data_IF_745247658434
#
_entry.id   IF_745247658434
#
_cell.length_a   1.000
_cell.length_b   1.000
_cell.length_c   1.000
_cell.angle_alpha   90.00
_cell.angle_beta   90.00
_cell.angle_gamma   90.00
#
_symmetry.space_group_name_H-M   'P 1'
#
loop_
_entity.id
_entity.type
_entity.pdbx_description
1 polymer ?
#
# COMPACT_ATOMS: atom_id res chain seq x y z
N UNK A 1 16.12 2.24 -41.46
CA UNK A 1 16.92 3.54 -41.24
C UNK A 1 15.43 3.88 -40.56
N UNK A 2 15.39 4.32 -39.49
CA UNK A 2 14.51 4.91 -38.43
C UNK A 2 15.66 5.70 -37.59
N UNK A 3 15.92 7.18 -38.20
CA UNK A 3 16.82 7.79 -37.01
C UNK A 3 16.49 8.33 -36.16
N UNK A 4 16.38 7.94 -34.69
CA UNK A 4 15.74 8.51 -33.50
C UNK A 4 16.54 9.84 -33.19
N UNK A 5 16.17 11.09 -33.00
CA UNK A 5 16.79 12.09 -32.82
C UNK A 5 16.72 12.11 -31.66
N UNK A 6 18.24 11.88 -31.07
CA UNK A 6 18.37 12.50 -29.30
C UNK A 6 18.02 14.03 -29.14
N UNK A 7 16.77 13.94 -28.47
CA UNK A 7 17.06 15.48 -27.91
C UNK A 7 17.46 15.40 -27.14
N UNK A 8 18.72 16.16 -26.39
CA UNK A 8 19.40 16.79 -25.41
C UNK A 8 18.68 17.61 -24.84
N UNK A 9 18.37 17.37 -23.38
CA UNK A 9 18.00 18.73 -23.17
C UNK A 9 19.16 19.09 -22.36
N UNK A 10 19.71 20.64 -22.60
CA UNK A 10 20.81 21.47 -21.53
C UNK A 10 19.73 21.70 -20.58
N UNK A 11 19.76 21.10 -19.26
CA UNK A 11 19.40 21.26 -18.20
C UNK A 11 21.09 21.98 -17.59
N UNK A 12 20.13 23.76 -17.51
CA UNK A 12 21.38 24.43 -16.90
C UNK A 12 21.28 24.18 -15.54
N UNK A 13 22.47 24.00 -15.03
CA UNK A 13 22.37 23.94 -13.33
C UNK A 13 22.01 25.19 -12.47
N UNK A 14 20.90 25.64 -12.16
CA UNK A 14 20.62 26.91 -11.13
C UNK A 14 21.22 26.51 -10.65
N UNK A 15 22.01 27.23 -9.85
CA UNK A 15 22.81 26.96 -8.27
C UNK A 15 22.19 27.31 -7.05
N UNK A 16 21.21 26.30 -6.30
CA UNK A 16 20.18 26.69 -5.31
C UNK A 16 20.90 26.95 -4.17
N UNK A 17 21.61 28.05 -4.10
CA UNK A 17 22.08 28.44 -2.55
C UNK A 17 21.06 29.60 -1.56
N UNK A 18 20.03 28.71 -0.81
CA UNK A 18 19.19 29.58 -0.16
C UNK A 18 19.68 28.50 0.95
N UNK A 19 20.88 28.70 1.83
CA UNK A 19 20.56 28.60 3.43
C UNK A 19 19.56 29.34 4.30
N UNK A 20 18.33 28.57 3.77
CA UNK A 20 17.55 29.32 5.25
C UNK A 20 17.41 28.20 6.17
N UNK A 21 18.06 28.57 6.87
CA UNK A 21 17.91 28.01 8.03
C UNK A 21 16.86 27.69 9.19
N UNK A 22 15.93 26.20 8.50
CA UNK A 22 14.67 25.77 8.59
C UNK A 22 15.02 25.54 10.45
N UNK A 23 14.67 25.98 11.31
CA UNK A 23 14.35 25.88 12.59
C UNK A 23 13.72 24.48 12.66
N UNK A 24 13.77 23.73 12.95
CA UNK A 24 13.30 22.42 13.32
C UNK A 24 12.24 22.91 14.18
N UNK A 25 11.05 23.83 14.32
CA UNK A 25 10.09 23.69 15.10
C UNK A 25 9.72 21.82 15.69
N UNK A 26 9.63 21.89 16.86
CA UNK A 26 9.19 20.26 16.66
C UNK A 26 7.86 20.07 16.94
N UNK A 27 7.03 18.96 16.12
CA UNK A 27 5.86 19.05 16.38
C UNK A 27 5.06 19.05 17.66
N UNK A 28 5.51 18.50 18.50
CA UNK A 28 5.00 18.79 20.03
C UNK A 28 4.80 20.15 20.54
N UNK A 29 5.88 21.15 19.86
CA UNK A 29 5.44 22.48 20.34
C UNK A 29 4.13 23.30 19.45
N UNK A 30 4.25 22.70 18.07
CA UNK A 30 3.03 23.52 17.55
C UNK A 30 1.82 22.73 17.97
N UNK A 31 1.75 21.74 18.68
CA UNK A 31 0.46 21.27 18.96
C UNK A 31 -0.05 21.98 20.40
N UNK A 32 1.22 22.34 20.96
CA UNK A 32 0.93 22.71 22.60
C UNK A 32 0.37 24.23 22.16
N UNK A 33 0.35 24.64 20.54
CA UNK A 33 -0.81 26.31 20.55
C UNK A 33 -1.60 26.50 19.91
N UNK A 34 -2.29 25.13 19.79
CA UNK A 34 -3.70 24.92 19.41
C UNK A 34 -4.56 24.96 20.69
N UNK A 35 -5.63 25.46 20.32
CA UNK A 35 -6.45 25.78 21.36
C UNK A 35 -7.84 24.87 21.43
N UNK A 36 -8.24 24.60 22.29
CA UNK A 36 -8.76 23.30 22.45
C UNK A 36 -9.93 22.80 21.16
N UNK A 37 -10.44 23.71 20.68
CA UNK A 37 -11.49 23.46 19.38
C UNK A 37 -10.75 23.31 17.93
N UNK A 38 -9.20 24.29 18.34
CA UNK A 38 -8.21 23.96 16.90
C UNK A 38 -7.77 22.05 17.07
N UNK A 39 -7.80 21.88 18.29
CA UNK A 39 -7.14 20.33 18.73
C UNK A 39 -8.00 19.54 18.36
N UNK A 40 -9.62 19.56 18.67
CA UNK A 40 -10.63 18.92 18.37
C UNK A 40 -10.89 18.54 16.53
N UNK A 41 -10.49 19.77 16.26
CA UNK A 41 -10.92 19.54 14.87
C UNK A 41 -9.53 18.73 14.41
N UNK A 42 -8.25 19.16 14.64
CA UNK A 42 -7.12 18.30 14.29
C UNK A 42 -7.42 17.06 14.78
N UNK A 43 -8.03 16.76 15.37
CA UNK A 43 -8.23 15.27 15.63
C UNK A 43 -9.09 14.35 15.05
N UNK A 44 -10.11 14.99 14.94
CA UNK A 44 -10.93 14.91 13.73
C UNK A 44 -10.94 14.53 12.41
N UNK A 45 -9.71 14.97 11.46
CA UNK A 45 -8.93 15.13 10.89
C UNK A 45 -8.43 14.02 10.50
N UNK A 46 -7.65 13.94 11.82
CA UNK A 46 -6.62 12.58 11.48
C UNK A 46 -7.30 10.75 12.07
N UNK A 47 -8.14 11.06 12.46
CA UNK A 47 -9.06 9.91 12.84
C UNK A 47 -10.26 9.68 11.06
N UNK A 48 -10.38 10.57 10.36
CA UNK A 48 -11.02 10.38 9.72
C UNK A 48 -9.82 9.71 8.28
N UNK A 49 -8.68 10.39 8.11
CA UNK A 49 -7.68 9.96 7.28
C UNK A 49 -7.01 8.25 8.13
N UNK A 50 -7.35 7.78 8.87
CA UNK A 50 -6.89 6.72 9.26
C UNK A 50 -8.20 5.62 9.28
N UNK A 51 -9.61 6.00 8.82
CA UNK A 51 -10.60 5.62 8.90
C UNK A 51 -10.62 5.53 7.15
N UNK A 52 -10.18 6.13 6.70
CA UNK A 52 -10.18 6.03 5.02
C UNK A 52 -8.92 4.87 4.86
N UNK A 53 -7.64 4.87 5.60
CA UNK A 53 -6.59 4.06 5.50
C UNK A 53 -7.16 2.54 5.73
N UNK A 54 -7.58 2.56 6.31
CA UNK A 54 -8.10 1.65 7.01
C UNK A 54 -9.12 0.88 5.98
N UNK A 55 -10.24 1.81 5.94
CA UNK A 55 -11.13 1.18 4.67
C UNK A 55 -10.13 0.52 3.25
N UNK A 56 -9.37 1.33 2.92
CA UNK A 56 -8.50 1.02 1.99
C UNK A 56 -7.86 -0.52 2.03
N UNK A 57 -6.92 -0.64 3.12
CA UNK A 57 -6.42 -1.65 3.66
C UNK A 57 -7.49 -3.17 3.40
N UNK A 58 -8.14 -2.92 4.02
CA UNK A 58 -9.52 -3.87 3.47
C UNK A 58 -9.72 -4.12 2.22
N UNK A 59 -9.89 -3.25 1.70
CA UNK A 59 -10.43 -3.49 0.02
C UNK A 59 -8.93 -4.28 -0.65
N UNK A 60 -7.78 -3.89 -0.38
CA UNK A 60 -6.72 -4.82 -0.99
C UNK A 60 -6.17 -5.74 -0.23
N UNK A 61 -6.69 -6.28 0.73
CA UNK A 61 -6.83 -7.45 1.66
C UNK A 61 -7.53 -8.11 0.62
N UNK A 62 -9.09 -7.71 0.42
CA UNK A 62 -10.14 -8.74 0.10
C UNK A 62 -9.67 -9.36 -1.29
N UNK A 63 -8.99 -7.86 -1.99
CA UNK A 63 -8.83 -8.28 -3.01
C UNK A 63 -7.17 -9.15 -3.98
N UNK A 64 -6.48 -9.44 -3.23
CA UNK A 64 -5.15 -10.26 -2.67
C UNK A 64 -5.68 -11.71 -2.11
N UNK A 65 -6.89 -11.66 -0.97
CA UNK A 65 -7.37 -13.35 -1.70
C UNK A 65 -8.32 -13.65 -2.55
N UNK A 66 -9.41 -12.77 -2.95
CA UNK A 66 -9.99 -12.96 -4.22
C UNK A 66 -9.01 -13.45 -5.73
N UNK A 67 -7.83 -12.65 -5.45
CA UNK A 67 -6.63 -13.11 -6.52
C UNK A 67 -6.06 -13.99 -6.72
N UNK A 68 -5.87 -14.43 -5.37
CA UNK A 68 -5.04 -15.52 -4.74
C UNK A 68 -5.84 -16.71 -5.48
N UNK A 69 -6.99 -16.88 -4.88
CA UNK A 69 -7.88 -18.20 -5.07
C UNK A 69 -8.21 -17.93 -6.76
N UNK A 70 -8.24 -16.95 -7.57
CA UNK A 70 -8.44 -17.00 -8.79
C UNK A 70 -6.82 -17.21 -9.48
N UNK A 71 -5.79 -17.04 -8.94
CA UNK A 71 -4.86 -17.74 -9.00
C UNK A 71 -4.65 -19.28 -9.50
N UNK A 72 -5.10 -19.93 -7.92
CA UNK A 72 -5.27 -21.27 -8.16
C UNK A 72 -6.05 -22.15 -9.21
N UNK A 73 -7.57 -21.14 -9.17
CA UNK A 73 -8.61 -21.80 -10.30
C UNK A 73 -7.39 -21.99 -11.48
N UNK A 74 -6.43 -21.16 -12.06
CA UNK A 74 -6.19 -21.07 -13.34
C UNK A 74 -4.61 -21.46 -13.16
N UNK A 75 -4.52 -22.53 -13.10
CA UNK A 75 -2.99 -23.31 -13.40
C UNK A 75 -2.46 -23.29 -14.65
N UNK A 76 -1.21 -23.17 -14.76
CA UNK A 76 -0.60 -24.25 -15.73
C UNK A 76 -1.00 -25.13 -16.45
N UNK A 77 -1.73 -24.81 -17.81
CA UNK A 77 -2.25 -25.94 -19.04
C UNK A 77 -1.69 -26.35 -20.25
N UNK A 78 -1.12 -27.41 -20.22
CA UNK A 78 -0.51 -27.63 -21.52
C UNK A 78 -0.97 -27.72 -22.83
N UNK A 79 -0.83 -26.89 -23.67
CA UNK A 79 -1.33 -26.64 -24.95
C UNK A 79 -2.44 -26.12 -25.02
N UNK A 80 -3.33 -25.13 -24.59
CA UNK A 80 -4.29 -24.38 -23.47
C UNK A 80 -4.00 -22.96 -23.34
N UNK A 81 -4.38 -22.21 -23.12
CA UNK A 81 -4.32 -21.02 -22.46
C UNK A 81 -5.03 -21.21 -20.74
N UNK A 82 -4.23 -20.84 -20.12
CA UNK A 82 -4.63 -20.97 -18.25
C UNK A 82 -6.07 -20.38 -18.03
N UNK A 83 -6.27 -19.47 -18.82
CA UNK A 83 -7.52 -18.20 -18.48
C UNK A 83 -8.57 -18.48 -18.96
N UNK A 84 -8.47 -18.36 -20.14
CA UNK A 84 -9.60 -18.67 -21.67
C UNK A 84 -10.24 -20.34 -21.99
N UNK A 85 -9.11 -20.77 -21.68
CA UNK A 85 -9.14 -22.85 -21.37
C UNK A 85 -8.99 -23.20 -23.40
N UNK A 86 -9.11 -22.10 -24.14
CA UNK A 86 -9.03 -22.49 -25.47
C UNK A 86 -7.68 -22.74 -25.98
N UNK A 87 -7.53 -23.87 -26.95
CA UNK A 87 -6.37 -24.59 -27.60
C UNK A 87 -5.08 -23.40 -28.13
N UNK A 88 -4.13 -23.87 -28.19
CA UNK A 88 -3.18 -23.48 -28.82
C UNK A 88 -3.28 -23.53 -30.33
N UNK A 89 -2.83 -22.74 -31.21
CA UNK A 89 -3.10 -23.11 -32.96
C UNK A 89 -2.21 -22.28 -33.11
N UNK A 90 -2.29 -22.31 -34.48
CA UNK A 90 -0.83 -21.45 -35.21
C UNK A 90 -1.25 -19.70 -35.50
N UNK A 91 -2.37 -19.39 -35.66
CA UNK A 91 -2.96 -17.69 -35.27
C UNK A 91 -3.60 -17.71 -33.60
N UNK A 92 -3.11 -18.26 -32.82
CA UNK A 92 -3.18 -18.39 -31.28
C UNK A 92 -2.00 -19.14 -30.47
N UNK A 93 -0.85 -18.43 -30.69
CA UNK A 93 0.24 -18.77 -30.01
C UNK A 93 0.57 -19.22 -28.83
N UNK A 94 1.06 -19.70 -28.15
CA UNK A 94 1.38 -19.81 -26.86
C UNK A 94 2.55 -18.83 -26.66
N UNK A 95 2.20 -18.41 -25.10
CA UNK A 95 3.27 -17.10 -24.65
C UNK A 95 3.13 -17.53 -23.30
N UNK A 96 4.86 -17.85 -22.62
CA UNK A 96 4.90 -17.69 -21.92
C UNK A 96 5.23 -16.79 -20.79
N UNK A 97 4.26 -16.75 -19.78
CA UNK A 97 4.63 -15.55 -18.60
C UNK A 97 5.79 -15.49 -17.97
N UNK A 98 6.36 -14.38 -17.84
CA UNK A 98 7.66 -13.83 -17.88
C UNK A 98 7.93 -13.91 -15.78
N UNK A 99 6.50 -13.48 -15.06
CA UNK A 99 6.82 -14.22 -13.54
C UNK A 99 6.18 -15.59 -13.31
N UNK A 100 5.56 -16.21 -14.12
CA UNK A 100 5.11 -17.81 -13.61
C UNK A 100 5.29 -19.13 -14.66
N UNK A 101 4.95 -19.81 -14.63
CA UNK A 101 5.02 -20.99 -15.50
C UNK A 101 3.72 -21.11 -15.80
N UNK A 102 2.88 -20.37 -16.70
CA UNK A 102 1.38 -20.06 -16.75
C UNK A 102 1.53 -20.08 -18.31
N UNK A 103 0.80 -20.61 -19.09
CA UNK A 103 0.97 -20.10 -20.61
C UNK A 103 -0.20 -19.50 -21.04
N UNK A 104 -0.17 -18.53 -21.83
CA UNK A 104 -0.84 -17.75 -22.27
C UNK A 104 -1.69 -17.69 -23.84
N UNK A 105 -2.60 -16.57 -23.94
CA UNK A 105 -2.71 -16.55 -25.18
C UNK A 105 -2.69 -14.84 -25.39
N UNK A 106 -2.45 -13.95 -26.70
CA UNK A 106 -2.57 -12.86 -26.72
C UNK A 106 -3.06 -12.01 -26.40
N UNK A 107 -5.02 -12.70 -26.02
CA UNK A 107 -5.84 -11.64 -25.69
C UNK A 107 -5.19 -11.70 -23.61
N UNK A 108 -4.70 -12.45 -23.50
CA UNK A 108 -5.31 -12.60 -21.95
C UNK A 108 -3.75 -12.71 -21.38
N UNK A 109 -2.18 -11.53 -22.20
CA UNK A 109 -1.19 -11.44 -22.11
C UNK A 109 -1.48 -9.98 -21.71
N UNK A 110 -0.57 -9.56 -21.23
CA UNK A 110 -0.27 -7.89 -21.24
C UNK A 110 1.09 -7.65 -21.10
N UNK A 111 1.82 -6.79 -21.86
CA UNK A 111 3.16 -6.59 -21.65
C UNK A 111 4.24 -7.57 -21.27
N UNK A 112 4.00 -8.89 -21.39
CA UNK A 112 4.85 -10.43 -21.06
C UNK A 112 4.11 -10.84 -19.75
N UNK A 113 3.23 -10.47 -18.99
CA UNK A 113 2.72 -10.80 -18.31
C UNK A 113 1.27 -11.43 -18.18
N UNK A 114 0.84 -12.69 -17.55
CA UNK A 114 -0.16 -12.87 -17.81
C UNK A 114 -0.99 -12.21 -16.84
N UNK A 115 -2.35 -12.28 -16.55
CA UNK A 115 -3.83 -11.50 -16.14
C UNK A 115 -3.33 -11.78 -14.83
N UNK A 116 -2.99 -12.83 -14.17
CA UNK A 116 -2.63 -12.86 -12.80
C UNK A 116 -1.59 -11.88 -11.97
N UNK A 117 -0.31 -12.08 -12.87
CA UNK A 117 0.71 -11.81 -12.14
C UNK A 117 0.96 -10.10 -12.79
N UNK A 118 0.10 -9.84 -13.42
CA UNK A 118 -0.50 -8.01 -13.85
C UNK A 118 -1.03 -7.55 -12.80
N UNK A 119 -1.77 -7.97 -12.28
CA UNK A 119 -3.09 -7.52 -11.31
C UNK A 119 -2.32 -7.67 -9.79
N UNK A 120 -1.50 -8.92 -9.57
CA UNK A 120 -0.75 -9.37 -8.60
C UNK A 120 0.71 -7.89 -8.19
N UNK A 121 0.78 -7.62 -9.49
CA UNK A 121 2.17 -7.09 -9.61
C UNK A 121 1.45 -5.18 -9.11
N UNK A 122 -0.29 -4.92 -9.83
CA UNK A 122 -0.39 -3.72 -9.23
C UNK A 122 -0.94 -3.86 -8.35
N UNK A 123 -1.42 -4.56 -7.07
CA UNK A 123 -1.26 -4.83 -5.67
C UNK A 123 -0.32 -4.87 -4.93
N UNK A 124 0.97 -5.37 -4.99
CA UNK A 124 2.17 -4.87 -4.68
C UNK A 124 2.22 -3.39 -4.50
N UNK A 125 2.51 -2.89 -5.54
CA UNK A 125 2.26 -1.54 -5.63
C UNK A 125 1.18 -0.37 -4.89
N UNK A 126 0.08 -1.07 -4.69
CA UNK A 126 -0.50 -0.47 -3.93
C UNK A 126 -0.49 -0.75 -2.42
N UNK A 127 0.30 -1.69 -1.72
CA UNK A 127 0.34 -2.43 -0.94
C UNK A 127 1.47 -1.49 -0.27
N UNK A 128 2.57 -1.25 -1.11
CA UNK A 128 4.11 -0.52 -0.70
C UNK A 128 3.67 1.24 -0.56
N UNK A 129 2.68 1.58 -1.45
CA UNK A 129 2.09 2.83 -1.32
C UNK A 129 1.23 3.01 0.07
N UNK A 130 0.10 2.24 0.58
CA UNK A 130 -0.41 2.31 1.19
C UNK A 130 0.93 2.02 3.07
N UNK A 131 1.82 1.53 2.48
CA UNK A 131 2.63 1.49 3.59
C UNK A 131 3.71 2.45 3.53
N UNK A 132 4.02 3.57 2.75
CA UNK A 132 4.40 5.22 3.13
C UNK A 132 3.48 5.78 3.45
N UNK A 133 1.72 5.85 3.63
CA UNK A 133 0.97 6.87 3.95
C UNK A 133 0.93 6.38 5.94
N UNK A 134 1.57 4.97 6.08
CA UNK A 134 0.62 4.37 7.09
C UNK A 134 2.45 4.46 7.63
N UNK A 135 2.68 5.09 8.73
CA UNK A 135 4.27 5.11 9.16
C UNK A 135 4.32 3.91 10.35
N UNK A 136 3.94 2.85 10.31
CA UNK A 136 3.87 1.70 10.68
C UNK A 136 5.14 0.55 10.20
N UNK A 137 5.94 0.13 11.36
CA UNK A 137 7.34 -0.73 11.00
C UNK A 137 6.19 -2.46 10.61
N UNK A 138 6.99 -3.12 10.02
CA UNK A 138 5.96 -4.05 9.41
C UNK A 138 5.53 -5.32 10.91
N UNK A 139 6.45 -5.02 11.65
CA UNK A 139 5.84 -6.08 12.85
C UNK A 139 5.40 -5.68 14.01
N UNK A 140 5.78 -3.67 14.24
CA UNK A 140 5.86 -3.36 16.02
C UNK A 140 4.67 -2.35 15.65
N UNK A 141 3.56 -2.60 14.79
CA UNK A 141 2.24 -1.59 14.84
C UNK A 141 1.64 -2.67 14.28
N UNK A 142 1.55 -3.86 14.09
CA UNK A 142 1.37 -5.23 13.94
C UNK A 142 -0.81 -5.16 13.88
N UNK A 143 -1.52 -6.16 12.75
CA UNK A 143 -2.25 -6.80 12.80
C UNK A 143 -3.13 -6.34 14.21
N UNK A 144 -2.44 -6.74 15.34
CA UNK A 144 -3.49 -6.68 16.70
C UNK A 144 -4.29 -5.47 16.95
N UNK A 145 -3.71 -4.05 16.21
CA UNK A 145 -4.54 -3.12 16.63
C UNK A 145 -6.02 -2.68 15.78
N UNK A 146 -5.84 -3.66 14.09
CA UNK A 146 -6.84 -3.81 13.54
C UNK A 146 -7.52 -5.25 14.23
N UNK A 147 -7.20 -5.69 15.67
CA UNK A 147 -8.49 -6.97 15.90
C UNK A 147 -9.57 -6.32 17.03
N UNK A 148 -8.90 -5.20 17.21
CA UNK A 148 -10.28 -3.97 18.20
C UNK A 148 -10.97 -3.79 17.24
N UNK A 149 -11.62 -4.59 16.02
CA UNK A 149 -12.47 -4.30 14.90
C UNK A 149 -13.90 -4.19 15.51
N UNK A 150 -14.36 -4.29 16.72
CA UNK A 150 -15.70 -4.43 17.14
C UNK A 150 -16.39 -3.02 18.24
N UNK A 151 -15.18 -2.36 18.03
CA UNK A 151 -15.41 -1.74 19.11
C UNK A 151 -14.76 0.40 18.67
N UNK A 152 -15.66 1.23 18.74
CA UNK A 152 -15.54 2.40 18.32
C UNK A 152 -14.93 3.21 19.61
N UNK A 153 -15.40 2.87 20.47
CA UNK A 153 -14.45 3.54 21.78
C UNK A 153 -13.40 3.44 22.08
N UNK A 154 -12.31 2.46 21.74
CA UNK A 154 -11.03 1.63 21.48
C UNK A 154 -10.17 2.89 20.81
N UNK A 155 -10.93 3.53 19.80
CA UNK A 155 -10.36 4.53 18.71
C UNK A 155 -10.36 5.91 19.34
N UNK A 156 -11.78 6.28 20.04
CA UNK A 156 -11.50 7.19 20.18
C UNK A 156 -10.77 7.80 21.57
N UNK A 157 -10.66 6.75 22.40
CA UNK A 157 -9.59 6.44 23.78
C UNK A 157 -8.42 6.80 23.17
N UNK A 158 -7.90 6.21 21.85
CA UNK A 158 -6.07 6.10 21.65
C UNK A 158 -5.89 7.53 20.58
N UNK A 159 -6.87 7.93 19.78
CA UNK A 159 -6.65 9.84 20.35
C UNK A 159 -6.75 10.54 21.21
N UNK A 160 -7.17 10.17 22.13
CA UNK A 160 -7.25 11.07 23.57
C UNK A 160 -6.29 10.21 24.68
N UNK A 161 -5.44 9.02 24.35
CA UNK A 161 -4.50 8.86 25.33
C UNK A 161 -2.43 8.40 24.34
N UNK A 162 -3.15 9.22 23.35
CA UNK A 162 -1.70 9.22 22.59
C UNK A 162 -0.90 10.87 23.50
N UNK A 163 -1.51 11.30 24.47
CA UNK A 163 -1.11 12.51 25.19
C UNK A 163 -0.59 11.91 26.15
N UNK A 164 -0.78 10.24 26.68
CA UNK A 164 -0.40 10.11 27.61
C UNK A 164 1.34 9.41 27.32
N UNK A 165 1.43 9.07 26.17
CA UNK A 165 3.09 8.30 26.09
C UNK A 165 4.04 9.02 26.75
N UNK A 166 4.04 10.46 27.09
CA UNK A 166 4.66 10.94 27.77
C UNK A 166 5.26 11.06 29.27
N UNK A 167 4.37 9.87 29.70
CA UNK A 167 4.56 9.75 30.90
C UNK A 167 5.30 7.61 30.87
N UNK A 168 6.52 7.49 30.98
CA UNK A 168 7.12 6.11 30.96
C UNK A 168 6.50 4.93 31.71
N UNK A 169 6.88 3.38 31.78
CA UNK A 169 6.18 2.95 32.29
C UNK A 169 4.66 2.36 33.01
N UNK A 170 3.62 1.79 31.90
CA UNK A 170 2.24 1.05 32.17
C UNK A 170 2.72 -0.22 31.19
N UNK A 171 3.50 -0.89 31.28
CA UNK A 171 3.78 -2.40 30.47
C UNK A 171 4.18 -3.65 31.37
N UNK A 172 3.75 -3.43 32.22
CA UNK A 172 3.82 -4.43 32.97
C UNK A 172 2.02 -5.87 34.10
N UNK A 173 1.08 -5.22 33.36
CA UNK A 173 -0.06 -5.41 33.81
C UNK A 173 -1.00 -6.12 32.64
N UNK A 174 -0.29 -7.24 32.03
CA UNK A 174 -0.68 -8.12 31.31
C UNK A 174 -0.10 -9.49 31.33
N UNK A 175 0.38 -10.26 32.52
CA UNK A 175 0.88 -11.52 32.75
C UNK A 175 0.26 -12.12 33.88
N UNK A 176 -0.90 -12.14 33.89
CA UNK A 176 -1.22 -13.21 35.00
C UNK A 176 -3.04 -12.75 35.02
N UNK A 177 -3.73 -13.39 33.92
CA UNK A 177 -4.64 -14.40 34.62
C UNK A 177 -5.15 -15.92 33.29
#
# INVERSE_FOLDING_TARGET
MAMVHDLFFDSEEVPFTHETSFQEISLGKCLELLNEEQLSQLINVVAEDYQLKYDLFRQIQKQSVALEEFGKLHQPRSGSCAFCWQAFRIFRREIICNECPRNVCNRCESKGLCKYCHEMRILSYKKAELGILVPFEKDLFGYCKMITLGDPLAFQLRATLGEFSRFGSVFEFISTT
#
